data_IF_497938761021
#
_entry.id   IF_497938761021
#
_cell.length_a   1.000
_cell.length_b   1.000
_cell.length_c   1.000
_cell.angle_alpha   90.00
_cell.angle_beta   90.00
_cell.angle_gamma   90.00
#
_symmetry.space_group_name_H-M   'P 1'
#
loop_
_entity.id
_entity.type
_entity.pdbx_description
1 polymer ?
#
# COMPACT_ATOMS: atom_id res chain seq x y z
N UNK A 1 22.98 2.34 54.77
CA UNK A 1 23.26 3.10 54.00
C UNK A 1 24.78 2.90 53.88
N UNK A 2 25.18 2.66 52.55
CA UNK A 2 26.81 2.59 51.65
C UNK A 2 27.70 3.95 52.66
N UNK A 3 28.51 3.56 53.62
CA UNK A 3 30.19 5.27 54.34
C UNK A 3 31.08 4.61 53.37
N UNK A 4 31.47 5.85 52.70
CA UNK A 4 32.47 5.65 51.68
C UNK A 4 33.20 7.08 52.15
N UNK A 5 34.79 6.58 52.28
CA UNK A 5 35.48 7.67 52.31
C UNK A 5 35.95 8.98 51.45
N UNK A 6 35.72 9.90 51.68
CA UNK A 6 36.14 11.24 50.78
C UNK A 6 37.41 11.02 50.14
N UNK A 7 37.91 11.17 48.98
CA UNK A 7 38.77 10.80 48.09
C UNK A 7 40.15 11.82 48.38
N UNK A 8 39.68 13.02 49.21
CA UNK A 8 40.63 14.61 49.51
C UNK A 8 40.64 14.72 50.56
N UNK A 9 39.66 14.08 52.08
CA UNK A 9 39.76 14.29 53.74
C UNK A 9 39.81 13.12 54.22
N UNK A 10 39.85 12.45 53.45
CA UNK A 10 39.50 10.55 54.18
C UNK A 10 38.14 10.48 55.20
N UNK A 11 37.35 11.34 55.14
CA UNK A 11 36.66 11.47 56.41
C UNK A 11 35.50 10.55 55.56
N UNK A 12 34.74 9.52 56.72
CA UNK A 12 33.61 8.82 55.98
C UNK A 12 32.71 9.48 56.15
N UNK A 13 31.88 9.53 54.43
CA UNK A 13 30.79 10.07 54.07
C UNK A 13 29.46 8.94 53.43
N UNK A 14 28.18 9.37 53.83
CA UNK A 14 27.21 8.95 52.77
C UNK A 14 27.24 8.66 51.32
N UNK A 15 27.57 7.99 50.83
CA UNK A 15 27.73 7.96 49.20
C UNK A 15 26.34 8.34 48.80
N UNK A 16 25.80 8.83 49.40
CA UNK A 16 24.76 9.75 48.83
C UNK A 16 24.52 11.16 48.81
N UNK A 17 25.65 11.73 49.49
CA UNK A 17 25.91 12.78 48.86
C UNK A 17 26.78 13.58 48.43
N UNK A 18 26.06 14.65 47.76
CA UNK A 18 26.91 15.06 46.22
C UNK A 18 28.10 15.98 46.46
N UNK A 19 28.40 16.13 47.40
CA UNK A 19 29.54 17.00 47.90
C UNK A 19 29.98 16.69 49.80
N UNK A 20 31.41 16.30 50.02
CA UNK A 20 31.79 16.14 51.22
C UNK A 20 31.67 17.53 52.08
N UNK A 21 30.80 17.52 53.05
CA UNK A 21 30.33 18.79 53.95
C UNK A 21 32.01 19.32 54.61
N UNK A 22 32.99 18.49 54.69
CA UNK A 22 34.18 19.24 54.90
C UNK A 22 35.16 19.82 54.91
N UNK A 23 35.33 19.17 53.31
CA UNK A 23 36.23 19.96 52.25
C UNK A 23 35.53 20.54 50.73
N UNK A 24 34.06 20.31 50.53
CA UNK A 24 33.79 20.73 49.32
C UNK A 24 33.74 20.14 48.32
N UNK A 25 34.61 18.96 48.45
CA UNK A 25 34.71 17.59 46.99
C UNK A 25 33.80 17.22 46.76
N UNK A 26 33.99 17.38 45.15
CA UNK A 26 32.73 16.22 44.57
C UNK A 26 32.77 15.09 45.61
N UNK A 27 31.94 14.82 46.04
CA UNK A 27 31.19 13.11 46.30
C UNK A 27 31.97 12.25 45.05
N UNK A 28 31.61 10.67 45.70
CA UNK A 28 32.24 9.32 44.62
C UNK A 28 30.96 10.06 43.40
N UNK A 29 31.27 9.37 42.01
CA UNK A 29 30.56 9.21 41.32
C UNK A 29 29.65 8.22 41.24
N UNK A 30 28.39 8.26 41.38
CA UNK A 30 27.39 7.36 41.29
C UNK A 30 27.72 7.00 39.56
N UNK A 31 28.23 5.74 39.11
CA UNK A 31 28.43 6.01 37.77
C UNK A 31 28.71 4.12 37.24
N UNK A 32 28.02 3.22 38.06
CA UNK A 32 27.92 2.20 37.35
C UNK A 32 26.85 1.51 36.74
N UNK A 33 25.49 1.47 37.45
CA UNK A 33 24.62 1.61 37.30
C UNK A 33 23.71 2.39 36.02
N UNK A 34 23.92 3.63 35.72
CA UNK A 34 23.60 4.32 34.93
C UNK A 34 24.69 4.54 33.80
N UNK A 35 25.64 4.37 33.77
CA UNK A 35 26.68 3.74 32.78
C UNK A 35 25.84 2.53 32.19
N UNK A 36 25.73 1.40 32.87
CA UNK A 36 25.10 0.04 32.15
C UNK A 36 23.11 0.19 31.85
N UNK A 37 22.67 1.66 31.88
CA UNK A 37 21.66 1.78 31.20
C UNK A 37 22.06 2.32 30.23
N UNK A 38 22.95 3.16 29.87
CA UNK A 38 23.08 4.11 28.84
C UNK A 38 23.77 3.13 27.51
N UNK A 39 24.50 2.17 28.15
CA UNK A 39 25.26 1.33 27.25
C UNK A 39 23.54 0.66 26.63
N UNK A 40 23.12 -0.10 27.39
CA UNK A 40 22.06 -0.88 26.51
C UNK A 40 21.08 -0.12 25.78
N UNK A 41 20.71 1.40 25.93
CA UNK A 41 19.66 2.05 25.19
C UNK A 41 20.46 2.49 23.95
N UNK A 42 22.15 2.56 24.12
CA UNK A 42 22.91 2.67 22.76
C UNK A 42 22.89 1.38 22.03
N UNK A 43 22.81 0.40 22.52
CA UNK A 43 22.50 -1.13 21.64
C UNK A 43 21.95 -1.40 21.34
N UNK A 44 20.08 -0.72 21.83
CA UNK A 44 19.01 -0.94 21.38
C UNK A 44 18.51 -0.14 20.04
N UNK A 45 19.71 1.25 20.25
CA UNK A 45 19.39 2.58 18.93
C UNK A 45 20.00 1.57 17.63
N UNK A 46 21.21 1.08 17.76
CA UNK A 46 22.23 0.68 16.90
C UNK A 46 21.09 -0.85 16.05
N UNK A 47 20.71 -1.60 16.99
CA UNK A 47 20.19 -2.50 16.60
C UNK A 47 18.14 -2.11 16.07
N UNK A 48 18.06 -1.08 15.80
CA UNK A 48 16.56 -0.55 15.59
C UNK A 48 17.36 -0.09 14.38
N UNK A 49 18.11 0.99 13.76
CA UNK A 49 19.41 1.40 12.72
C UNK A 49 19.42 0.10 12.08
N UNK A 50 20.05 -0.59 12.14
CA UNK A 50 20.39 -1.72 11.21
C UNK A 50 19.23 -2.30 10.97
N UNK A 51 17.95 -2.84 11.67
CA UNK A 51 17.03 -3.77 11.30
C UNK A 51 16.73 -2.23 9.92
N UNK A 52 16.22 -1.22 10.06
CA UNK A 52 15.88 -0.51 9.34
C UNK A 52 16.22 -0.10 8.03
N UNK A 53 17.77 -0.43 8.26
CA UNK A 53 18.71 -0.65 6.80
C UNK A 53 18.72 -1.53 6.21
N UNK A 54 18.61 -3.18 6.93
CA UNK A 54 18.77 -3.97 6.13
C UNK A 54 17.17 -4.67 5.69
N UNK A 55 15.90 -3.91 6.09
CA UNK A 55 14.52 -4.16 5.70
C UNK A 55 14.48 -3.02 4.65
N UNK A 56 14.98 -2.09 4.16
CA UNK A 56 14.81 -0.90 3.08
C UNK A 56 16.28 -1.34 1.75
N UNK A 57 17.13 -2.24 2.23
CA UNK A 57 17.85 -2.89 1.12
C UNK A 57 17.26 -3.60 -0.09
N UNK A 58 16.15 -4.56 0.64
CA UNK A 58 15.30 -5.34 -0.19
C UNK A 58 14.26 -5.21 -0.99
N UNK A 59 14.11 -3.78 -1.06
CA UNK A 59 13.33 -2.87 -2.30
C UNK A 59 14.18 -2.76 -3.13
N UNK A 60 13.76 -4.24 -4.04
CA UNK A 60 14.59 -4.35 -5.16
C UNK A 60 14.19 -2.66 -6.44
N UNK A 61 14.52 -2.04 -6.63
CA UNK A 61 13.98 -1.20 -6.99
C UNK A 61 13.55 -1.52 -8.36
N UNK A 62 12.18 -2.05 -8.46
CA UNK A 62 12.14 -3.03 -9.88
C UNK A 62 11.38 -1.90 -10.82
N UNK A 63 12.24 -2.67 -12.04
CA UNK A 63 12.70 -1.96 -13.53
C UNK A 63 12.10 -1.40 -13.68
N UNK A 64 12.59 -0.02 -14.40
CA UNK A 64 11.83 0.86 -15.00
C UNK A 64 10.32 0.79 -15.86
N UNK A 65 10.76 -0.18 -16.54
CA UNK A 65 9.87 -0.76 -17.29
C UNK A 65 8.60 -1.74 -16.89
N UNK A 66 8.97 -1.98 -15.46
CA UNK A 66 7.34 -2.89 -14.98
C UNK A 66 6.80 -1.86 -13.87
N UNK A 67 7.58 -1.06 -13.10
CA UNK A 67 7.16 0.68 -12.72
C UNK A 67 5.79 0.89 -13.74
N UNK A 68 6.40 1.32 -14.99
CA UNK A 68 5.78 2.23 -15.73
C UNK A 68 4.11 1.20 -16.15
N UNK A 69 4.52 -0.20 -16.59
CA UNK A 69 3.72 -0.88 -16.96
C UNK A 69 2.69 -1.25 -15.77
N UNK A 70 2.77 -1.27 -14.91
CA UNK A 70 2.18 -1.37 -13.19
C UNK A 70 1.32 0.27 -13.56
N UNK A 71 1.39 1.48 -13.61
CA UNK A 71 0.72 2.91 -13.89
C UNK A 71 -0.09 2.84 -15.13
N UNK A 72 0.37 2.06 -16.04
CA UNK A 72 -0.46 2.10 -17.18
C UNK A 72 -1.46 1.17 -17.19
N UNK A 73 -1.27 -0.12 -16.27
CA UNK A 73 -2.59 -1.24 -16.05
C UNK A 73 -3.35 -0.53 -15.09
N UNK A 74 -2.78 -0.09 -13.39
CA UNK A 74 -3.52 0.97 -13.24
C UNK A 74 -4.49 2.15 -13.66
N UNK A 75 -4.23 2.13 -14.88
CA UNK A 75 -4.87 3.62 -15.58
C UNK A 75 -6.05 3.16 -16.39
N UNK A 76 -5.22 1.80 -16.84
CA UNK A 76 -6.35 1.31 -17.70
C UNK A 76 -7.86 0.43 -16.75
N UNK A 77 -7.25 0.00 -15.33
CA UNK A 77 -8.10 -0.70 -14.67
C UNK A 77 -8.99 0.53 -14.15
N UNK A 78 -8.94 1.74 -14.01
CA UNK A 78 -9.15 2.94 -13.65
C UNK A 78 -10.42 3.01 -14.63
N UNK A 79 -10.01 3.17 -15.82
CA UNK A 79 -10.65 3.68 -17.12
C UNK A 79 -11.95 2.39 -17.52
N UNK A 80 -11.83 1.17 -16.82
CA UNK A 80 -12.78 -0.20 -17.22
C UNK A 80 -13.30 0.28 -16.22
N UNK A 81 -13.81 0.13 -15.42
CA UNK A 81 -14.11 0.66 -13.71
C UNK A 81 -14.89 1.44 -14.18
N UNK A 82 -14.34 2.89 -14.70
CA UNK A 82 -15.76 3.69 -15.06
C UNK A 82 -16.57 3.46 -16.21
N UNK A 83 -15.93 3.00 -17.17
CA UNK A 83 -16.53 2.30 -18.47
C UNK A 83 -17.85 1.12 -17.86
N UNK A 84 -17.32 0.33 -16.56
CA UNK A 84 -18.42 -0.63 -16.42
C UNK A 84 -19.40 0.31 -15.61
N UNK A 85 -19.17 1.09 -14.44
CA UNK A 85 -20.25 1.61 -14.06
C UNK A 85 -21.20 2.84 -15.42
N UNK A 86 -20.48 3.45 -15.88
CA UNK A 86 -21.32 4.10 -17.29
C UNK A 86 -22.28 3.01 -18.01
N UNK A 87 -21.76 1.40 -18.19
CA UNK A 87 -22.60 0.44 -19.26
C UNK A 87 -23.92 0.19 -17.93
N UNK A 88 -23.32 0.07 -16.36
CA UNK A 88 -24.39 -0.68 -15.62
C UNK A 88 -25.66 0.59 -15.29
N UNK A 89 -25.40 1.66 -15.22
CA UNK A 89 -26.23 3.37 -15.95
C UNK A 89 -27.01 3.12 -16.93
N UNK A 90 -26.97 2.09 -18.41
CA UNK A 90 -27.31 2.43 -19.31
C UNK A 90 -28.04 0.90 -19.88
N UNK A 91 -27.99 0.33 -18.89
CA UNK A 91 -29.05 -1.25 -18.97
C UNK A 91 -30.57 -0.81 -18.66
N UNK A 92 -31.39 -1.84 -18.66
CA UNK A 92 -32.70 -1.42 -18.20
C UNK A 92 -32.77 -1.99 -16.59
N UNK A 93 -32.06 -3.03 -16.27
CA UNK A 93 -31.91 -3.39 -14.34
C UNK A 93 -31.13 -3.32 -14.68
N UNK A 94 -30.73 -1.99 -14.10
CA UNK A 94 -28.62 -1.86 -13.49
C UNK A 94 -28.53 -2.79 -12.48
N UNK A 95 -29.36 -3.33 -11.40
CA UNK A 95 -28.76 -3.83 -10.24
C UNK A 95 -28.99 -5.72 -10.64
N UNK A 96 -29.02 -6.03 -11.88
CA UNK A 96 -29.29 -7.46 -12.28
C UNK A 96 -27.74 -7.49 -12.62
N UNK A 97 -27.14 -6.57 -13.42
CA UNK A 97 -25.64 -6.84 -14.03
C UNK A 97 -24.77 -7.18 -13.78
N UNK A 98 -24.44 -8.55 -13.99
CA UNK A 98 -23.24 -8.87 -13.46
C UNK A 98 -22.32 -9.25 -14.96
N UNK A 99 -20.99 -8.87 -14.61
CA UNK A 99 -19.58 -8.66 -15.30
C UNK A 99 -19.10 -9.99 -15.35
N UNK A 100 -19.03 -10.42 -16.46
CA UNK A 100 -18.49 -12.28 -16.85
C UNK A 100 -17.04 -11.80 -17.81
N UNK A 101 -16.72 -10.62 -18.25
CA UNK A 101 -15.71 -10.50 -18.59
C UNK A 101 -15.72 -8.93 -19.19
N UNK A 102 -13.94 -8.67 -19.04
CA UNK A 102 -13.90 -7.72 -19.49
C UNK A 102 -12.34 -7.58 -20.17
N UNK A 103 -12.06 -7.12 -21.36
CA UNK A 103 -10.93 -6.91 -22.31
C UNK A 103 -10.71 -5.15 -22.85
N UNK A 104 -9.56 -5.32 -23.24
CA UNK A 104 -8.75 -3.96 -23.93
C UNK A 104 -7.96 -4.45 -24.81
N UNK A 105 -7.82 -3.54 -25.93
CA UNK A 105 -6.84 -2.97 -26.82
C UNK A 105 -5.85 -2.39 -25.97
N UNK A 106 -4.30 -2.96 -26.53
CA UNK A 106 -2.92 -2.31 -25.74
C UNK A 106 -2.86 -1.14 -25.22
N UNK A 107 -3.84 0.19 -25.80
CA UNK A 107 -4.23 1.48 -25.40
C UNK A 107 -5.15 1.68 -24.40
N UNK A 108 -5.92 0.89 -24.21
CA UNK A 108 -7.12 1.37 -23.58
C UNK A 108 -7.93 2.13 -24.11
N UNK A 109 -7.70 2.11 -25.11
CA UNK A 109 -9.07 2.90 -26.04
C UNK A 109 -10.49 2.27 -26.04
N UNK A 110 -9.89 1.13 -26.30
CA UNK A 110 -11.55 0.10 -26.76
C UNK A 110 -11.42 -0.81 -25.32
N UNK A 111 -12.66 -0.69 -24.84
CA UNK A 111 -12.57 -1.73 -24.04
C UNK A 111 -14.47 -2.47 -24.09
N UNK A 112 -14.54 -3.97 -24.28
CA UNK A 112 -15.12 -4.78 -24.21
C UNK A 112 -15.93 -5.75 -23.08
N UNK A 113 -16.66 -5.11 -22.82
CA UNK A 113 -17.29 -6.12 -21.77
C UNK A 113 -18.58 -7.00 -22.48
N UNK A 114 -18.40 -7.81 -21.91
CA UNK A 114 -19.27 -9.40 -21.49
C UNK A 114 -19.90 -9.24 -20.58
N UNK A 115 -21.28 -9.53 -20.47
CA UNK A 115 -21.98 -9.32 -19.16
C UNK A 115 -23.70 -10.43 -19.17
N UNK A 116 -24.09 -10.31 -18.10
CA UNK A 116 -25.46 -10.94 -17.80
C UNK A 116 -26.16 -10.06 -17.31
N UNK A 117 -27.89 -9.54 -18.14
CA UNK A 117 -28.14 -8.41 -17.62
C UNK A 117 -29.84 -9.19 -17.19
N UNK A 118 -31.02 -8.75 -16.90
CA UNK A 118 -32.37 -8.80 -16.87
C UNK A 118 -32.84 -7.73 -17.87
N UNK A 119 -34.02 -8.41 -19.00
CA UNK A 119 -34.79 -7.14 -19.32
C UNK A 119 -36.06 -6.93 -18.70
N UNK A 120 -36.63 -6.10 -19.64
CA UNK A 120 -37.64 -5.30 -18.85
C UNK A 120 -38.54 -5.91 -18.04
N UNK A 121 -38.62 -7.63 -18.85
CA UNK A 121 -39.59 -8.48 -18.58
C UNK A 121 -38.80 -9.67 -17.24
N UNK A 122 -37.86 -9.67 -16.67
CA UNK A 122 -37.00 -9.91 -15.66
C UNK A 122 -36.50 -10.97 -16.15
N UNK A 123 -35.87 -11.48 -17.77
CA UNK A 123 -35.30 -12.57 -18.10
C UNK A 123 -34.16 -12.31 -18.13
N UNK A 124 -33.62 -13.00 -17.63
CA UNK A 124 -32.14 -13.23 -17.69
C UNK A 124 -31.38 -13.31 -19.21
N UNK A 125 -30.45 -13.03 -19.59
CA UNK A 125 -29.56 -12.58 -20.90
C UNK A 125 -28.49 -11.73 -20.95
N UNK A 126 -27.43 -12.52 -21.74
CA UNK A 126 -26.22 -12.45 -22.13
C UNK A 126 -25.92 -11.27 -23.02
N UNK A 127 -25.78 -10.21 -22.77
CA UNK A 127 -25.08 -9.23 -23.56
C UNK A 127 -23.75 -8.61 -23.98
N UNK A 128 -23.46 -7.60 -24.86
CA UNK A 128 -22.68 -7.47 -25.12
C UNK A 128 -22.31 -5.77 -25.37
N UNK A 129 -21.31 -4.99 -25.34
CA UNK A 129 -21.22 -3.88 -25.38
C UNK A 129 -19.37 -3.42 -25.46
N UNK A 130 -19.22 -2.91 -26.01
CA UNK A 130 -18.15 -1.95 -26.62
C UNK A 130 -17.86 -0.13 -26.14
N UNK A 131 -17.27 -0.19 -25.66
CA UNK A 131 -16.82 1.68 -25.38
C UNK A 131 -15.51 1.90 -26.46
N UNK A 132 -15.71 2.76 -27.28
CA UNK A 132 -14.68 3.36 -27.72
C UNK A 132 -14.96 5.01 -27.68
N UNK A 133 -13.35 5.58 -27.16
CA UNK A 133 -13.17 6.79 -27.12
C UNK A 133 -14.48 7.40 -26.33
N UNK A 134 -14.87 7.10 -25.00
CA UNK A 134 -15.79 7.71 -24.35
C UNK A 134 -17.41 7.69 -24.50
N UNK A 135 -17.27 7.05 -26.09
CA UNK A 135 -18.76 6.24 -26.60
C UNK A 135 -19.10 4.85 -25.68
N UNK A 136 -20.42 4.74 -25.60
CA UNK A 136 -20.99 3.15 -25.56
C UNK A 136 -21.68 2.85 -26.44
N UNK A 137 -20.91 1.62 -26.90
CA UNK A 137 -22.00 0.83 -28.39
C UNK A 137 -22.20 -0.45 -27.83
N UNK A 138 -23.75 -0.90 -27.69
CA UNK A 138 -24.18 -2.45 -27.34
C UNK A 138 -24.58 -2.89 -28.43
N UNK A 139 -24.21 -3.08 -29.65
CA UNK A 139 -24.56 -3.04 -30.68
C UNK A 139 -23.77 -4.33 -31.67
N UNK A 140 -24.13 -5.42 -31.76
CA UNK A 140 -23.48 -6.70 -32.42
C UNK A 140 -22.18 -6.14 -33.46
N UNK A 141 -22.78 -5.19 -34.32
CA UNK A 141 -22.24 -4.37 -35.72
C UNK A 141 -20.58 -3.91 -34.50
N UNK A 142 -21.09 -2.96 -33.80
CA UNK A 142 -19.61 -2.38 -32.91
C UNK A 142 -18.93 -3.36 -32.20
N UNK A 143 -19.78 -4.74 -31.34
CA UNK A 143 -19.01 -5.61 -30.83
C UNK A 143 -17.92 -6.30 -31.68
N UNK A 144 -18.20 -6.49 -33.21
CA UNK A 144 -17.91 -7.03 -34.84
C UNK A 144 -16.35 -6.06 -34.77
N UNK A 145 -16.98 -4.58 -34.82
CA UNK A 145 -15.72 -4.32 -35.24
C UNK A 145 -14.44 -4.04 -34.43
N UNK A 146 -14.30 -3.50 -32.82
CA UNK A 146 -14.01 -3.66 -31.90
C UNK A 146 -13.00 -4.41 -31.42
N UNK A 147 -14.27 -5.37 -30.73
CA UNK A 147 -13.58 -6.70 -30.12
C UNK A 147 -13.73 -7.92 -30.68
N UNK A 148 -13.34 -7.89 -31.66
CA UNK A 148 -12.97 -9.15 -32.51
C UNK A 148 -11.41 -9.16 -33.24
N UNK A 149 -10.36 -8.06 -32.94
CA UNK A 149 -9.34 -8.22 -33.01
C UNK A 149 -8.28 -9.43 -32.01
N UNK A 150 -7.50 -9.76 -32.88
CA UNK A 150 -6.49 -10.65 -31.88
C UNK A 150 -5.74 -10.13 -31.07
N UNK A 151 -5.68 -8.42 -30.43
CA UNK A 151 -4.77 -7.85 -29.69
C UNK A 151 -5.69 -7.64 -28.33
N UNK A 152 -6.68 -8.27 -28.23
CA UNK A 152 -7.24 -7.93 -26.81
C UNK A 152 -6.61 -8.70 -25.80
N UNK A 153 -6.40 -8.11 -24.78
CA UNK A 153 -5.19 -8.30 -23.25
C UNK A 153 -7.21 -8.22 -22.20
N UNK A 154 -6.85 -9.43 -21.29
CA UNK A 154 -8.50 -9.63 -20.47
C UNK A 154 -7.51 -8.04 -19.03
N UNK A 155 -8.87 -7.46 -18.47
CA UNK A 155 -8.42 -6.47 -17.60
C UNK A 155 -9.53 -6.78 -16.18
N UNK A 156 -8.39 -7.08 -15.46
CA UNK A 156 -8.84 -7.32 -13.82
C UNK A 156 -9.97 -6.11 -13.38
N UNK A 157 -10.91 -6.02 -12.98
CA UNK A 157 -11.54 -5.14 -12.19
C UNK A 157 -11.62 -5.48 -10.72
N UNK A 158 -10.64 -5.01 -9.92
CA UNK A 158 -10.99 -4.95 -8.75
C UNK A 158 -12.04 -4.23 -8.21
N UNK A 159 -13.09 -4.72 -7.06
CA UNK A 159 -14.15 -3.92 -6.94
C UNK A 159 -15.84 -4.77 -6.54
N UNK A 160 -16.10 -4.54 -5.39
CA UNK A 160 -17.04 -5.12 -4.81
C UNK A 160 -18.54 -5.09 -4.93
N UNK A 161 -18.98 -4.55 -6.62
CA UNK A 161 -20.04 -4.44 -6.82
C UNK A 161 -20.55 -5.03 -8.65
N UNK A 162 -19.53 -5.55 -9.32
CA UNK A 162 -19.76 -5.70 -10.88
C UNK A 162 -19.64 -7.20 -10.79
N UNK A 163 -19.49 -8.07 -9.73
CA UNK A 163 -19.22 -9.56 -9.70
C UNK A 163 -20.73 -9.92 -9.34
#
# INVERSE_FOLDING_TARGET
MAIVKCKICGEEIEETIPKCPRCDSLGPKRGKKIKLILLGVMILIVIGFAAGYYAQKDEVEKPYEEVLKEKLDEKLQRRATAAALLLRTRIENPDSMKLESVQSNEDGSVLCFQYSEKDKLGKLKKSKASFVDGELDKSDAGWKLFCSGKNMRSVKLEGSGLN
#
